data_IF_119696225517
#
_entry.id   IF_119696225517
#
_cell.length_a   1.000
_cell.length_b   1.000
_cell.length_c   1.000
_cell.angle_alpha   90.00
_cell.angle_beta   90.00
_cell.angle_gamma   90.00
#
_symmetry.space_group_name_H-M   'P 1'
#
loop_
_entity.id
_entity.type
_entity.pdbx_description
1 polymer ?
#
# COMPACT_ATOMS: atom_id res chain seq x y z
N UNK A 1 -6.72 -9.19 17.29
CA UNK A 1 -5.91 -8.46 16.23
C UNK A 1 -6.48 -9.34 14.87
N UNK A 2 -6.75 -8.58 13.88
CA UNK A 2 -7.26 -8.94 12.43
C UNK A 2 -6.29 -8.09 12.00
N UNK A 3 -5.89 -8.58 10.44
CA UNK A 3 -5.22 -7.36 8.92
C UNK A 3 -5.71 -8.46 7.89
N UNK A 4 -6.37 -7.26 7.38
CA UNK A 4 -7.06 -7.44 5.99
C UNK A 4 -5.49 -6.60 5.05
N UNK A 5 -5.39 -7.10 4.30
CA UNK A 5 -4.36 -7.14 2.79
C UNK A 5 -4.74 -7.26 1.58
N UNK A 6 -4.56 -5.98 0.91
CA UNK A 6 -5.11 -5.85 -0.73
C UNK A 6 -4.12 -5.49 -1.67
N UNK A 7 -3.57 -6.45 -1.93
CA UNK A 7 -2.63 -6.14 -2.68
C UNK A 7 -2.70 -5.12 -4.10
N UNK A 8 -1.55 -5.10 -5.06
CA UNK A 8 -1.36 -4.16 -6.02
C UNK A 8 -2.30 -4.93 -7.42
N UNK A 9 -2.49 -3.98 -8.71
CA UNK A 9 -3.09 -4.52 -9.48
C UNK A 9 -2.16 -5.78 -10.19
N UNK A 10 -2.43 -7.22 -11.00
CA UNK A 10 -2.48 -8.49 -11.33
C UNK A 10 -1.49 -9.39 -10.37
N UNK A 11 -1.45 -8.37 -8.99
CA UNK A 11 -0.61 -9.21 -7.74
C UNK A 11 -1.31 -10.42 -7.03
N UNK A 12 -0.72 -11.21 -6.80
CA UNK A 12 -0.65 -12.45 -6.46
C UNK A 12 0.48 -13.29 -5.66
N UNK A 13 -0.07 -13.70 -4.30
CA UNK A 13 0.74 -14.59 -4.05
C UNK A 13 2.38 -15.04 -3.88
N UNK A 14 2.48 -15.18 -5.24
CA UNK A 14 3.29 -15.56 -6.19
C UNK A 14 4.54 -14.46 -6.06
N UNK A 15 4.16 -13.28 -6.47
CA UNK A 15 4.96 -12.23 -6.52
C UNK A 15 5.62 -11.50 -5.70
N UNK A 16 5.37 -12.73 -4.50
CA UNK A 16 5.65 -11.62 -2.88
C UNK A 16 6.09 -10.02 -3.00
N UNK A 17 4.54 -9.63 -3.05
CA UNK A 17 4.60 -8.15 -3.28
C UNK A 17 4.49 -7.94 -1.15
N UNK A 18 5.28 -6.60 -0.91
CA UNK A 18 4.94 -6.48 0.90
C UNK A 18 3.87 -6.50 1.28
N UNK A 19 3.22 -6.31 0.77
CA UNK A 19 1.62 -6.53 1.03
C UNK A 19 1.47 -7.89 1.60
N UNK A 20 1.92 -8.91 0.44
CA UNK A 20 1.62 -10.24 0.70
C UNK A 20 2.72 -10.66 2.27
N UNK A 21 4.25 -10.29 2.01
CA UNK A 21 4.90 -10.39 3.26
C UNK A 21 4.45 -10.03 4.46
N UNK A 22 4.17 -8.94 4.50
CA UNK A 22 3.78 -8.44 5.70
C UNK A 22 2.03 -9.33 6.33
N UNK A 23 1.50 -9.48 5.51
CA UNK A 23 0.06 -10.63 5.74
C UNK A 23 0.57 -11.85 6.20
N UNK A 24 1.61 -12.51 5.60
CA UNK A 24 2.66 -13.85 5.90
C UNK A 24 3.24 -13.10 7.06
N UNK A 25 3.71 -12.44 7.45
CA UNK A 25 4.61 -12.63 8.31
C UNK A 25 3.39 -12.60 9.86
N UNK A 26 1.85 -11.60 9.57
CA UNK A 26 1.18 -11.83 10.59
C UNK A 26 1.24 -12.75 11.50
N UNK A 27 1.00 -12.90 12.88
CA UNK A 27 0.58 -14.33 13.60
C UNK A 27 -0.86 -14.64 14.18
N UNK A 28 -1.52 -13.48 14.04
CA UNK A 28 -2.79 -14.27 14.12
C UNK A 28 -3.45 -14.82 12.87
N UNK A 29 -4.28 -15.49 13.98
CA UNK A 29 -5.25 -16.73 12.93
C UNK A 29 -6.80 -15.92 11.78
N UNK A 30 -6.64 -14.26 12.58
CA UNK A 30 -7.51 -13.77 11.93
C UNK A 30 -7.45 -12.83 10.42
N UNK A 31 -6.61 -13.38 9.11
CA UNK A 31 -6.24 -13.18 8.36
C UNK A 31 -6.98 -12.90 7.17
N UNK A 32 -7.55 -11.84 6.31
CA UNK A 32 -8.06 -11.75 5.25
C UNK A 32 -7.11 -11.35 4.45
N UNK A 33 -6.52 -11.32 2.97
CA UNK A 33 -6.08 -11.12 1.64
C UNK A 33 -6.20 -11.72 0.56
N UNK A 34 -7.03 -10.32 -0.37
CA UNK A 34 -7.20 -10.33 -1.55
C UNK A 34 -6.00 -9.96 -2.58
N UNK A 35 -6.14 -10.66 -3.68
CA UNK A 35 -5.04 -10.79 -4.90
C UNK A 35 -5.61 -9.20 -5.89
N UNK A 36 -4.64 -8.58 -6.46
CA UNK A 36 -5.27 -7.22 -7.05
C UNK A 36 -6.14 -7.41 -7.98
N UNK A 37 -6.51 -6.72 -8.25
CA UNK A 37 -7.57 -6.29 -9.67
C UNK A 37 -6.51 -6.86 -10.56
N UNK A 38 -7.11 -7.45 -11.34
CA UNK A 38 -7.23 -7.80 -12.74
C UNK A 38 -6.13 -9.31 -13.00
N UNK A 39 -5.94 -9.71 -11.51
CA UNK A 39 -5.43 -11.20 -11.13
C UNK A 39 -6.20 -12.31 -11.43
N UNK A 40 -7.27 -12.37 -11.55
CA UNK A 40 -8.40 -13.64 -11.67
C UNK A 40 -8.82 -13.78 -13.59
N UNK A 41 -9.44 -14.60 -13.83
CA UNK A 41 -10.06 -14.65 -15.19
C UNK A 41 -9.11 -14.42 -16.09
N UNK A 42 -9.88 -14.54 -17.64
CA UNK A 42 -9.04 -14.44 -18.63
C UNK A 42 -8.67 -13.55 -19.12
N UNK A 43 -7.34 -12.85 -20.30
CA UNK A 43 -6.55 -11.60 -20.35
C UNK A 43 -7.90 -10.67 -20.73
N UNK A 44 -8.55 -10.82 -21.22
CA UNK A 44 -9.78 -10.26 -21.42
C UNK A 44 -10.63 -9.39 -20.16
N UNK A 45 -11.10 -10.26 -19.44
CA UNK A 45 -11.51 -10.14 -18.33
C UNK A 45 -11.01 -9.02 -17.19
N UNK A 46 -9.25 -9.58 -17.32
CA UNK A 46 -8.17 -9.06 -16.29
C UNK A 46 -8.01 -7.46 -16.63
N UNK A 47 -8.26 -6.79 -18.20
CA UNK A 47 -8.44 -5.58 -18.47
C UNK A 47 -9.62 -4.78 -18.67
N UNK A 48 -10.86 -5.57 -18.25
CA UNK A 48 -11.97 -4.96 -18.23
C UNK A 48 -12.06 -4.81 -16.51
N UNK A 49 -11.31 -5.74 -15.72
CA UNK A 49 -11.64 -5.67 -14.25
C UNK A 49 -10.38 -4.76 -13.91
N UNK A 50 -9.50 -4.37 -14.30
CA UNK A 50 -7.98 -3.57 -14.00
C UNK A 50 -9.08 -2.11 -14.47
N UNK A 51 -9.73 -1.80 -15.19
CA UNK A 51 -9.96 -0.82 -15.96
C UNK A 51 -11.61 -0.12 -15.24
N UNK A 52 -12.17 -0.83 -15.08
CA UNK A 52 -13.97 -0.58 -14.20
C UNK A 52 -13.62 -0.81 -12.79
N UNK A 53 -12.80 -1.20 -12.18
CA UNK A 53 -12.48 -1.19 -10.76
C UNK A 53 -13.70 -2.28 -10.27
N UNK A 54 -14.28 -2.93 -10.79
CA UNK A 54 -15.74 -3.81 -10.65
C UNK A 54 -15.05 -4.82 -9.08
N UNK A 55 -14.05 -5.13 -9.96
CA UNK A 55 -13.46 -6.50 -8.69
C UNK A 55 -13.06 -6.23 -7.36
N UNK A 56 -12.57 -4.89 -7.35
CA UNK A 56 -12.33 -3.87 -5.81
C UNK A 56 -13.59 -3.96 -4.86
N UNK A 57 -15.20 -3.74 -5.98
CA UNK A 57 -15.75 -3.54 -4.85
C UNK A 57 -16.45 -4.67 -3.98
N UNK A 58 -16.15 -5.52 -4.67
CA UNK A 58 -16.16 -7.14 -4.24
C UNK A 58 -15.45 -7.54 -3.04
N UNK A 59 -14.50 -7.10 -2.98
CA UNK A 59 -13.00 -7.15 -2.71
C UNK A 59 -13.28 -6.46 -0.90
N UNK A 60 -13.86 -5.51 -0.79
CA UNK A 60 -14.42 -4.28 0.08
C UNK A 60 -15.58 -4.73 0.96
N UNK A 61 -16.39 -5.47 -0.34
CA UNK A 61 -17.78 -6.05 0.25
C UNK A 61 -17.29 -7.31 1.41
N UNK A 62 -16.39 -8.06 0.64
CA UNK A 62 -16.11 -9.61 1.30
C UNK A 62 -15.06 -8.94 2.56
N UNK A 63 -14.11 -8.19 2.76
CA UNK A 63 -13.65 -7.45 3.54
C UNK A 63 -14.16 -7.02 5.32
N UNK A 64 -15.40 -6.18 4.53
CA UNK A 64 -16.14 -5.45 5.45
C UNK A 64 -17.02 -6.60 6.02
N UNK A 65 -17.82 -7.50 5.31
CA UNK A 65 -18.68 -8.74 6.16
C UNK A 65 -17.85 -9.39 6.89
N UNK A 66 -16.66 -9.77 6.90
CA UNK A 66 -15.49 -10.59 7.26
C UNK A 66 -15.41 -9.29 8.55
N UNK A 67 -15.18 -8.23 8.82
CA UNK A 67 -14.91 -7.24 9.86
C UNK A 67 -15.69 -7.48 10.99
N UNK A 68 -17.19 -7.34 10.34
CA UNK A 68 -18.06 -7.35 11.06
C UNK A 68 -18.50 -8.73 12.12
N UNK A 69 -18.36 -9.76 11.26
CA UNK A 69 -18.32 -11.08 11.92
C UNK A 69 -17.19 -11.20 12.68
N UNK A 70 -16.24 -10.50 13.09
CA UNK A 70 -14.99 -11.13 13.80
C UNK A 70 -15.41 -10.14 15.32
N UNK A 71 -15.99 -8.75 14.84
CA UNK A 71 -15.73 -7.77 15.81
C UNK A 71 -17.28 -8.06 16.50
N UNK A 72 -18.49 -8.70 15.89
CA UNK A 72 -19.79 -9.51 16.50
C UNK A 72 -18.86 -10.59 18.26
N UNK A 73 -17.75 -10.80 18.10
CA UNK A 73 -17.58 -12.44 18.67
C UNK A 73 -16.40 -11.72 19.49
N UNK A 74 -15.60 -10.83 19.05
CA UNK A 74 -14.66 -10.38 19.66
C UNK A 74 -14.14 -9.26 19.63
N UNK A 75 -14.01 -8.30 20.60
CA UNK A 75 -13.14 -6.85 19.68
C UNK A 75 -11.74 -7.03 19.65
N UNK A 76 -11.73 -6.51 18.31
CA UNK A 76 -10.61 -7.01 17.47
C UNK A 76 -9.54 -5.92 17.37
N UNK A 77 -7.87 -5.99 16.96
CA UNK A 77 -7.78 -4.34 16.69
C UNK A 77 -7.58 -4.40 15.32
N UNK A 78 -7.94 -3.57 14.23
CA UNK A 78 -7.86 -3.79 12.20
C UNK A 78 -6.94 -2.91 12.38
N UNK A 79 -5.92 -4.13 11.28
CA UNK A 79 -5.45 -3.59 10.95
C UNK A 79 -5.47 -3.95 9.48
N UNK A 80 -5.00 -2.39 8.30
CA UNK A 80 -5.59 -2.39 7.24
C UNK A 80 -4.11 -2.02 6.25
N UNK A 81 -3.96 -2.73 5.19
CA UNK A 81 -2.49 -2.55 4.31
C UNK A 81 -2.95 -2.88 2.83
N UNK A 82 -2.47 -2.04 2.13
CA UNK A 82 -2.52 -1.90 0.95
C UNK A 82 -1.29 -1.66 -0.06
N UNK A 83 -1.55 -1.48 -1.23
CA UNK A 83 -0.32 -1.48 -2.38
C UNK A 83 -1.17 -0.92 -4.03
N UNK A 84 -0.84 0.04 -4.09
CA UNK A 84 -1.44 0.42 -5.66
C UNK A 84 -2.30 1.02 -5.64
N UNK A 85 -3.54 0.36 -6.05
CA UNK A 85 -5.12 0.26 -6.34
C UNK A 85 -5.76 -0.60 -5.24
N UNK A 86 -5.08 -1.65 -4.06
CA UNK A 86 -5.04 -2.20 -3.53
C UNK A 86 -4.72 -1.34 -1.98
N UNK A 87 -4.12 -0.09 -2.20
CA UNK A 87 -3.95 1.09 -1.16
C UNK A 87 -5.09 1.62 -1.24
N UNK A 88 -6.13 2.19 -2.65
CA UNK A 88 -7.56 3.01 -2.34
C UNK A 88 -8.20 1.91 -1.88
N UNK A 89 -8.27 0.62 -2.80
CA UNK A 89 -9.71 -0.10 -1.71
C UNK A 89 -9.54 -0.35 -0.19
N UNK A 90 -8.12 -0.22 0.23
CA UNK A 90 -8.05 0.01 1.88
C UNK A 90 -8.52 0.86 2.41
N UNK A 91 -8.25 2.05 1.78
CA UNK A 91 -8.54 3.25 2.62
C UNK A 91 -9.97 3.49 2.37
N UNK A 92 -10.85 2.95 1.07
CA UNK A 92 -12.16 2.34 1.30
C UNK A 92 -12.75 1.95 2.30
N UNK A 93 -11.82 0.47 2.48
CA UNK A 93 -12.57 -0.14 3.58
C UNK A 93 -12.24 0.48 5.14
N UNK A 94 -11.68 1.30 5.52
CA UNK A 94 -10.95 2.06 6.74
C UNK A 94 -12.45 3.19 6.80
N UNK A 95 -12.45 3.48 5.69
CA UNK A 95 -14.10 4.42 5.95
C UNK A 95 -15.00 3.95 5.74
N UNK A 96 -15.55 2.69 5.84
CA UNK A 96 -16.40 1.91 6.00
C UNK A 96 -16.66 1.77 7.19
N UNK A 97 -15.40 1.09 7.74
CA UNK A 97 -15.59 0.36 9.17
C UNK A 97 -15.81 1.99 10.02
N UNK A 98 -15.37 3.22 9.49
CA UNK A 98 -15.66 4.14 10.77
C UNK A 98 -16.80 4.73 10.14
N UNK A 99 -17.20 4.56 9.43
CA UNK A 99 -19.12 5.09 9.55
C UNK A 99 -19.48 4.25 10.29
N UNK A 100 -19.47 2.79 10.55
CA UNK A 100 -19.90 2.02 11.63
C UNK A 100 -19.15 2.08 12.77
N UNK A 101 -19.14 3.10 13.32
CA UNK A 101 -18.31 3.28 14.63
C UNK A 101 -16.87 2.78 15.15
N UNK A 102 -16.39 1.74 13.89
CA UNK A 102 -15.41 0.95 13.95
C UNK A 102 -14.19 1.75 14.00
N UNK A 103 -13.51 1.04 14.76
CA UNK A 103 -11.26 1.71 14.78
C UNK A 103 -10.43 0.83 13.99
N UNK A 104 -9.61 1.59 12.82
CA UNK A 104 -8.58 1.11 12.50
C UNK A 104 -7.26 1.49 13.21
N UNK A 105 -6.51 0.23 13.99
CA UNK A 105 -5.22 0.62 14.25
C UNK A 105 -4.01 0.89 13.89
N UNK A 106 -4.14 0.71 12.71
CA UNK A 106 -3.26 0.77 11.44
C UNK A 106 -3.23 0.65 9.94
N UNK A 107 -3.11 1.28 9.24
CA UNK A 107 -3.16 1.64 7.84
C UNK A 107 -2.10 1.72 7.05
N UNK A 108 -1.45 0.85 6.84
CA UNK A 108 -0.30 0.70 6.32
C UNK A 108 -0.36 0.81 4.58
N UNK A 109 0.00 2.17 3.76
CA UNK A 109 0.12 2.32 2.24
C UNK A 109 1.35 2.06 1.72
N UNK A 110 1.29 1.49 0.83
CA UNK A 110 2.51 1.42 -0.36
C UNK A 110 2.35 2.09 -1.85
N UNK A 111 2.20 2.96 -2.26
CA UNK A 111 2.18 3.97 -3.33
C UNK A 111 0.86 4.15 -3.79
N UNK A 112 0.16 4.74 -2.91
CA UNK A 112 -1.57 4.28 -3.67
C UNK A 112 -1.71 5.57 -5.05
N UNK A 113 -2.10 4.24 -5.70
CA UNK A 113 -2.47 5.20 -6.67
C UNK A 113 -4.24 4.87 -6.97
N UNK A 114 -5.01 5.61 -7.41
CA UNK A 114 -5.92 5.65 -8.07
C UNK A 114 -6.79 5.91 -9.83
N UNK A 115 -5.88 5.25 -10.37
CA UNK A 115 -5.97 5.25 -11.83
C UNK A 115 -6.67 3.91 -11.79
N UNK A 116 -7.90 3.95 -11.77
CA UNK A 116 -8.97 2.99 -12.00
C UNK A 116 -9.58 3.36 -13.61
N UNK A 117 -9.65 2.70 -14.96
CA UNK A 117 -9.99 2.77 -16.34
C UNK A 117 -8.92 3.84 -17.22
N UNK A 118 -9.65 4.19 -18.51
CA UNK A 118 -9.12 4.68 -19.54
C UNK A 118 -8.01 5.36 -19.04
N UNK A 119 -6.78 5.32 -19.93
CA UNK A 119 -5.62 6.44 -19.81
C UNK A 119 -6.54 8.18 -19.52
N UNK A 120 -7.31 8.34 -20.66
CA UNK A 120 -7.86 9.58 -20.83
C UNK A 120 -8.76 10.02 -20.09
N UNK A 121 -9.68 9.49 -19.12
CA UNK A 121 -10.48 9.57 -18.39
C UNK A 121 -10.04 8.47 -16.58
N UNK A 122 -9.34 9.59 -15.84
CA UNK A 122 -9.32 8.64 -14.56
C UNK A 122 -10.57 9.15 -13.61
N UNK A 123 -11.60 7.50 -14.01
CA UNK A 123 -12.88 7.84 -13.78
C UNK A 123 -12.43 7.56 -12.06
N UNK A 124 -13.35 8.63 -11.63
CA UNK A 124 -13.22 8.46 -10.19
C UNK A 124 -14.73 7.37 -9.76
N UNK A 125 -13.99 6.25 -9.69
CA UNK A 125 -14.79 5.27 -9.15
C UNK A 125 -15.72 5.49 -7.57
N UNK A 126 -15.77 7.00 -7.24
CA UNK A 126 -16.44 7.16 -6.10
C UNK A 126 -15.78 6.82 -4.69
N UNK A 127 -14.51 5.28 -4.78
CA UNK A 127 -13.86 5.48 -3.47
C UNK A 127 -12.90 7.12 -2.89
N UNK A 128 -13.08 7.03 -1.91
CA UNK A 128 -13.16 7.89 -0.84
C UNK A 128 -11.47 7.76 -0.66
N UNK A 129 -10.51 8.98 -0.59
CA UNK A 129 -9.26 9.09 -0.42
C UNK A 129 -8.93 9.37 0.53
N UNK A 130 -9.49 10.03 1.34
CA UNK A 130 -9.39 10.62 2.20
C UNK A 130 -8.95 9.40 3.72
N UNK A 131 -8.39 9.71 4.79
CA UNK A 131 -8.16 8.83 5.72
C UNK A 131 -8.92 9.55 7.05
N UNK A 132 -10.25 8.82 7.42
CA UNK A 132 -11.18 8.93 8.37
C UNK A 132 -10.72 9.22 9.70
N UNK A 133 -11.04 10.21 11.07
CA UNK A 133 -10.95 10.47 11.64
C UNK A 133 -10.89 8.74 12.75
N UNK A 134 -11.56 7.57 12.55
CA UNK A 134 -11.42 6.69 13.30
C UNK A 134 -9.85 5.47 13.25
N UNK A 135 -9.49 6.06 12.53
CA UNK A 135 -7.80 5.59 11.55
C UNK A 135 -6.95 6.41 12.96
N UNK A 136 -6.56 4.97 13.83
CA UNK A 136 -5.42 5.91 14.57
C UNK A 136 -3.59 6.10 14.09
N UNK A 137 -3.28 5.23 13.31
CA UNK A 137 -2.02 5.34 12.80
C UNK A 137 -2.17 5.24 11.04
N UNK A 138 -1.82 6.28 10.29
CA UNK A 138 -1.44 6.00 8.77
C UNK A 138 -0.06 6.29 8.93
N UNK A 139 0.58 5.07 8.01
CA UNK A 139 1.74 5.01 7.36
C UNK A 139 1.68 4.96 5.49
N UNK A 140 2.62 6.20 5.24
CA UNK A 140 2.29 5.19 3.36
C UNK A 140 3.78 5.35 2.87
N UNK A 141 4.47 4.42 2.53
CA UNK A 141 5.16 4.83 1.81
C UNK A 141 5.01 4.70 0.18
N UNK A 142 6.21 6.01 -0.59
CA UNK A 142 6.30 6.99 -1.82
C UNK A 142 7.25 6.56 -2.51
N UNK A 143 6.56 5.99 -3.69
CA UNK A 143 8.18 5.92 -5.02
C UNK A 143 8.65 7.31 -5.33
N UNK A 144 10.13 7.25 -5.41
CA UNK A 144 10.57 8.93 -5.84
C UNK A 144 10.64 8.79 -7.75
N UNK A 145 10.92 7.11 -7.91
CA UNK A 145 11.29 7.40 -9.46
C UNK A 145 10.37 6.70 -10.08
N UNK A 146 8.74 6.79 -9.98
CA UNK A 146 7.37 6.88 -10.54
C UNK A 146 7.53 7.75 -11.47
N UNK A 147 7.37 7.57 -12.88
CA UNK A 147 7.31 8.95 -13.84
C UNK A 147 5.89 8.58 -14.47
N UNK A 148 5.54 7.77 -14.81
CA UNK A 148 4.29 7.06 -15.38
C UNK A 148 2.98 7.82 -15.00
N UNK A 149 2.69 8.76 -16.31
CA UNK A 149 1.66 9.63 -15.91
C UNK A 149 0.35 9.18 -15.32
N UNK A 150 0.17 7.91 -15.36
CA UNK A 150 -0.81 7.31 -15.01
C UNK A 150 -1.00 6.69 -13.58
N UNK A 151 0.30 6.79 -12.82
CA UNK A 151 0.78 6.40 -11.83
C UNK A 151 0.59 7.73 -10.96
N UNK A 152 -0.17 8.46 -10.78
CA UNK A 152 -0.23 9.90 -9.74
C UNK A 152 -0.38 9.65 -8.61
N UNK A 153 0.46 9.72 -7.58
CA UNK A 153 0.18 9.09 -6.11
C UNK A 153 -0.92 10.14 -5.64
N UNK A 154 -1.79 9.31 -4.62
CA UNK A 154 -2.47 10.19 -3.86
C UNK A 154 -1.84 9.68 -2.37
N UNK A 155 -1.64 11.32 -1.74
CA UNK A 155 -0.79 11.38 0.02
C UNK A 155 -1.93 11.01 0.86
N UNK A 156 -1.62 10.80 1.75
CA UNK A 156 -2.45 10.26 2.74
C UNK A 156 -2.93 11.61 3.94
N UNK A 157 -3.82 12.18 2.97
CA UNK A 157 -4.81 13.40 3.52
C UNK A 157 -6.39 13.12 4.47
N UNK A 158 -5.73 13.78 5.32
CA UNK A 158 -6.99 13.63 6.58
C UNK A 158 -8.54 14.16 5.70
N UNK A 159 -9.27 13.42 6.27
CA UNK A 159 -10.79 13.89 6.36
C UNK A 159 -10.71 15.09 6.97
N UNK A 160 -11.49 15.92 6.34
CA UNK A 160 -11.64 17.45 7.04
C UNK A 160 -11.86 17.81 8.65
N UNK A 161 -12.67 16.52 8.98
CA UNK A 161 -12.96 16.41 10.57
C UNK A 161 -11.61 16.05 11.58
N UNK A 162 -10.88 15.19 10.17
CA UNK A 162 -10.09 14.12 11.54
C UNK A 162 -8.40 15.06 11.90
N UNK A 163 -8.86 15.45 13.06
CA UNK A 163 -7.51 16.19 13.89
C UNK A 163 -6.55 14.80 14.52
N UNK A 164 -7.39 13.86 15.02
CA UNK A 164 -6.69 12.72 15.90
C UNK A 164 -5.49 11.51 15.17
N UNK A 165 -5.58 11.57 13.96
CA UNK A 165 -4.79 10.64 13.18
C UNK A 165 -3.23 10.88 13.41
N UNK A 166 -2.34 10.00 13.56
CA UNK A 166 -1.24 9.76 13.32
C UNK A 166 -0.80 9.71 11.82
N UNK A 167 -0.23 10.46 11.03
CA UNK A 167 0.26 10.25 9.76
C UNK A 167 1.42 10.32 9.79
N UNK A 168 2.47 9.37 9.00
CA UNK A 168 3.75 8.97 8.50
C UNK A 168 3.80 8.97 7.08
N UNK A 169 4.55 9.77 6.19
CA UNK A 169 4.96 9.29 4.74
C UNK A 169 6.04 9.54 4.51
N UNK A 170 7.00 8.57 3.74
CA UNK A 170 7.98 8.42 3.72
C UNK A 170 8.69 8.42 1.72
N UNK A 171 8.94 8.92 1.72
CA UNK A 171 9.69 8.49 0.03
C UNK A 171 10.76 7.93 0.25
N UNK A 172 10.55 6.59 -0.90
CA UNK A 172 11.93 5.85 -1.05
C UNK A 172 12.30 5.77 -2.60
N UNK A 173 13.35 5.46 -2.63
CA UNK A 173 14.33 5.75 -4.00
C UNK A 173 13.56 3.83 -4.45
N UNK A 174 13.38 4.28 -5.96
CA UNK A 174 12.66 3.16 -7.09
C UNK A 174 11.56 3.22 -7.29
N UNK A 175 10.77 2.90 -8.12
CA UNK A 175 9.72 2.86 -8.81
C UNK A 175 8.45 2.47 -8.52
N UNK A 176 7.00 2.76 -8.81
CA UNK A 176 5.98 1.84 -7.82
C UNK A 176 6.04 0.62 -7.10
N UNK A 177 6.82 -0.64 -8.17
CA UNK A 177 6.69 -1.71 -8.28
C UNK A 177 8.20 -2.16 -7.16
N UNK A 178 9.34 -1.24 -6.98
CA UNK A 178 9.78 -1.49 -6.16
C UNK A 178 9.47 -1.35 -4.83
N UNK A 179 9.04 -0.20 -4.17
CA UNK A 179 8.38 0.16 -3.46
C UNK A 179 7.60 -0.37 -2.94
N UNK A 180 6.34 -1.17 -3.53
CA UNK A 180 5.30 -2.34 -3.65
C UNK A 180 6.22 -4.05 -3.47
N UNK A 181 7.52 -4.05 -3.28
CA UNK A 181 8.33 -4.86 -3.17
C UNK A 181 8.11 -6.51 -4.21
N UNK A 182 7.60 -5.66 -5.39
CA UNK A 182 7.61 -6.53 -6.69
C UNK A 182 8.69 -6.55 -7.72
N UNK A 183 9.97 -5.93 -7.16
CA UNK A 183 10.67 -5.79 -8.71
C UNK A 183 12.12 -6.11 -8.00
N UNK A 184 12.76 -5.18 -7.33
CA UNK A 184 14.10 -4.78 -6.79
C UNK A 184 13.76 -5.41 -5.19
N UNK A 185 14.74 -6.34 -4.83
CA UNK A 185 14.71 -6.77 -3.46
C UNK A 185 15.01 -5.77 -2.26
N UNK A 186 15.97 -4.90 -2.63
CA UNK A 186 16.93 -4.50 -1.66
C UNK A 186 16.18 -2.67 -1.37
N UNK A 187 15.58 -2.06 -2.64
CA UNK A 187 14.65 -1.13 -2.46
C UNK A 187 12.87 -1.81 -1.62
N UNK A 188 12.38 -3.07 -2.40
CA UNK A 188 11.24 -3.26 -1.10
C UNK A 188 11.64 -3.78 0.29
N UNK A 189 12.62 -4.14 0.00
CA UNK A 189 12.82 -4.42 1.78
C UNK A 189 13.01 -3.01 2.68
N UNK A 190 13.84 -2.03 2.23
CA UNK A 190 13.77 -0.83 2.68
C UNK A 190 12.16 -0.24 3.05
N UNK A 191 11.63 -0.59 1.84
CA UNK A 191 9.90 0.19 2.45
C UNK A 191 9.51 -0.85 3.12
N UNK A 192 9.69 -2.20 3.24
CA UNK A 192 8.66 -3.60 4.00
C UNK A 192 9.35 -3.22 5.25
N UNK A 193 10.92 -2.77 5.83
CA UNK A 193 11.09 -2.64 6.98
C UNK A 193 10.87 -1.23 7.64
N UNK A 194 10.89 -0.09 7.05
CA UNK A 194 10.36 0.82 7.61
C UNK A 194 8.56 0.61 7.88
N UNK A 195 7.54 0.27 7.33
CA UNK A 195 6.07 -0.33 7.44
C UNK A 195 6.43 -0.95 8.88
N UNK A 196 6.84 -1.71 8.45
CA UNK A 196 6.78 -3.12 10.34
C UNK A 196 7.43 -1.85 11.37
N UNK A 197 8.38 -1.03 11.20
CA UNK A 197 8.86 -0.15 12.27
C UNK A 197 7.16 0.99 12.44
N UNK A 198 6.74 1.48 11.10
CA UNK A 198 5.37 2.18 11.58
C UNK A 198 4.25 1.51 12.10
N UNK A 199 4.23 0.17 11.91
CA UNK A 199 2.68 -1.05 12.23
C UNK A 199 3.34 -1.19 13.74
N UNK A 200 4.82 -1.43 14.22
CA UNK A 200 4.76 -1.58 15.43
C UNK A 200 4.68 -0.08 16.57
N UNK A 201 5.59 1.13 15.96
CA UNK A 201 5.47 2.39 16.29
C UNK A 201 3.01 2.61 16.86
N UNK A 202 2.52 1.93 15.82
CA UNK A 202 1.07 1.82 16.09
C UNK A 202 0.95 0.99 16.91
N UNK A 203 1.88 0.56 18.10
CA UNK A 203 1.36 -0.93 18.58
C UNK A 203 0.56 -2.03 18.41
N UNK A 204 0.81 -2.62 16.85
CA UNK A 204 0.51 -4.20 16.75
C UNK A 204 1.89 -4.67 16.57
N UNK A 205 1.71 -5.65 17.47
CA UNK A 205 3.25 -6.71 18.43
C UNK A 205 2.64 -7.90 17.64
N UNK A 206 2.33 -8.36 16.78
CA UNK A 206 1.49 -9.47 16.38
C UNK A 206 2.52 -9.77 15.07
N UNK A 207 3.98 -9.54 15.07
CA UNK A 207 4.64 -9.90 13.51
C UNK A 207 5.40 -10.85 14.04
N UNK A 208 5.52 -11.63 13.14
CA UNK A 208 7.11 -12.89 12.94
C UNK A 208 8.29 -12.36 13.09
N UNK A 209 9.30 -12.63 14.31
CA UNK A 209 10.60 -11.83 14.23
C UNK A 209 11.51 -12.34 13.32
N UNK A 210 11.36 -13.24 12.94
CA UNK A 210 12.16 -13.85 11.53
C UNK A 210 11.74 -12.99 10.08
N UNK A 211 10.71 -12.77 9.89
CA UNK A 211 10.23 -12.08 8.71
C UNK A 211 10.79 -10.53 8.85
N UNK A 212 10.74 -9.73 10.73
CA UNK A 212 11.19 -8.62 10.70
C UNK A 212 13.07 -8.87 10.49
N UNK A 213 13.71 -8.94 10.92
CA UNK A 213 15.18 -9.49 11.07
C UNK A 213 15.95 -10.11 9.57
N UNK A 214 14.29 -10.67 8.48
CA UNK A 214 15.10 -10.43 7.29
C UNK A 214 14.66 -9.59 6.36
N UNK A 215 13.27 -8.77 6.65
CA UNK A 215 13.30 -7.30 5.68
C UNK A 215 14.20 -6.22 6.24
N UNK A 216 14.48 -6.22 7.57
CA UNK A 216 15.60 -5.28 8.03
C UNK A 216 17.47 -5.84 7.09
N UNK A 217 17.67 -7.09 7.29
CA UNK A 217 18.57 -7.52 6.97
C UNK A 217 19.12 -7.71 5.08
N UNK A 218 17.69 -7.32 4.21
CA UNK A 218 17.60 -7.20 3.11
C UNK A 218 17.36 -5.67 2.31
N UNK A 219 17.60 -5.07 3.04
CA UNK A 219 17.66 -3.70 2.97
C UNK A 219 19.17 -3.19 1.63
N UNK A 220 18.74 -2.81 0.80
CA UNK A 220 19.48 -2.10 0.00
C UNK A 220 19.28 -0.84 -0.95
N UNK A 221 19.50 0.24 -0.06
CA UNK A 221 19.12 2.14 -0.74
C UNK A 221 19.73 1.97 -1.96
N UNK A 222 21.00 1.69 -2.57
CA UNK A 222 21.98 1.73 -3.08
C UNK A 222 21.27 1.24 -4.19
N UNK A 223 20.58 0.10 -4.44
CA UNK A 223 20.33 -0.63 -5.39
C UNK A 223 20.13 -0.04 -6.47
N UNK A 224 19.94 0.21 -7.95
CA UNK A 224 20.03 1.06 -8.83
C UNK A 224 18.04 0.57 -8.77
N UNK A 225 16.86 1.94 -8.81
CA UNK A 225 15.85 1.71 -9.50
C UNK A 225 15.62 0.64 -10.85
N UNK A 226 14.38 0.26 -10.82
CA UNK A 226 14.14 -0.73 -12.22
C UNK A 226 13.46 0.65 -13.16
N UNK A 227 13.44 0.26 -14.10
CA UNK A 227 13.09 1.21 -15.51
C UNK A 227 11.48 1.22 -15.32
N UNK A 228 11.12 2.05 -15.54
CA UNK A 228 9.67 2.61 -15.52
C UNK A 228 9.64 1.94 -17.09
N UNK A 229 8.73 0.96 -17.26
CA UNK A 229 8.50 -0.02 -18.47
C UNK A 229 6.90 0.35 -19.07
N UNK A 230 6.63 1.20 -20.21
CA UNK A 230 5.69 1.38 -20.57
C UNK A 230 5.10 0.56 -21.61
N UNK A 231 4.06 -0.47 -20.92
CA UNK A 231 3.60 -1.30 -22.13
C UNK A 231 2.45 -0.88 -22.75
N UNK A 232 2.31 0.52 -23.28
CA UNK A 232 1.11 0.95 -24.26
C UNK A 232 2.37 1.33 -25.76
N UNK A 233 1.30 1.44 -26.37
CA UNK A 233 2.29 2.35 -27.38
C UNK A 233 2.45 3.80 -27.12
N UNK A 234 3.33 3.86 -27.84
CA UNK A 234 4.16 4.94 -27.19
C UNK A 234 4.01 6.39 -28.02
N UNK A 235 2.95 6.88 -28.70
CA UNK A 235 2.41 7.82 -29.24
C UNK A 235 1.45 8.55 -27.65
N UNK A 236 0.81 7.57 -26.73
CA UNK A 236 -0.50 8.56 -25.87
C UNK A 236 0.45 9.20 -24.31
N UNK A 237 1.78 7.96 -23.88
CA UNK A 237 3.03 8.42 -23.48
C UNK A 237 3.90 9.37 -23.01
N UNK A 238 4.28 10.41 -23.77
CA UNK A 238 4.86 11.43 -23.57
C UNK A 238 4.58 12.35 -22.93
N UNK A 239 4.58 12.23 -21.58
CA UNK A 239 4.34 12.82 -20.41
C UNK A 239 5.16 12.33 -19.13
N UNK A 240 6.02 12.15 -19.26
CA UNK A 240 6.83 12.17 -17.71
C UNK A 240 6.91 12.84 -16.66
N UNK A 241 6.05 13.01 -15.78
CA UNK A 241 6.12 14.20 -14.72
C UNK A 241 7.12 12.75 -13.78
N UNK A 242 8.43 13.71 -13.27
CA UNK A 242 8.52 13.36 -12.53
C UNK A 242 7.51 14.01 -11.26
N UNK A 243 7.84 13.38 -9.77
CA UNK A 243 6.60 13.16 -8.71
C UNK A 243 7.28 14.07 -7.76
N UNK A 244 6.66 15.36 -7.62
CA UNK A 244 7.55 16.62 -7.30
C UNK A 244 7.50 16.70 -5.26
N UNK A 245 8.11 16.27 -4.65
CA UNK A 245 8.79 15.94 -3.27
C UNK A 245 8.77 17.89 -2.91
N UNK A 246 8.19 17.75 -1.89
CA UNK A 246 7.86 19.24 -1.47
C UNK A 246 9.17 19.15 -0.45
N UNK A 247 9.54 20.71 -0.39
CA UNK A 247 10.40 21.18 1.14
C UNK A 247 9.75 20.75 2.49
N UNK A 248 10.21 19.18 3.23
CA UNK A 248 10.09 19.37 4.46
C UNK A 248 8.84 17.36 4.62
N UNK A 249 9.26 16.95 3.25
CA UNK A 249 8.86 15.51 3.04
C UNK A 249 9.44 14.66 3.40
N UNK A 250 9.97 13.77 4.29
CA UNK A 250 10.75 12.98 4.94
C UNK A 250 10.75 12.29 3.78
N UNK A 251 12.26 11.56 3.40
CA UNK A 251 13.43 11.13 2.98
C UNK A 251 13.58 9.53 3.85
N UNK A 252 13.25 8.30 3.68
CA UNK A 252 13.81 6.90 3.96
C UNK A 252 15.29 6.81 3.89
N UNK A 253 15.91 6.29 3.00
CA UNK A 253 17.08 6.33 3.12
C UNK A 253 18.17 7.29 3.04
N UNK A 254 17.51 8.86 2.84
CA UNK A 254 18.89 9.55 3.10
C UNK A 254 18.68 10.11 4.14
N UNK A 255 17.81 10.17 5.41
CA UNK A 255 17.14 10.56 6.34
C UNK A 255 17.41 9.40 7.73
N UNK A 256 17.28 8.18 7.54
CA UNK A 256 17.78 7.72 8.87
C UNK A 256 19.14 6.92 8.84
N UNK A 257 19.89 7.49 9.75
CA UNK A 257 20.74 7.13 9.89
C UNK A 257 21.10 5.33 10.45
N UNK A 258 20.08 4.93 10.79
CA UNK A 258 20.43 3.34 11.03
C UNK A 258 20.57 2.58 9.28
N UNK A 259 19.46 3.47 8.30
CA UNK A 259 19.89 2.58 7.26
C UNK A 259 21.13 2.93 6.65
N UNK A 260 21.37 4.46 6.48
CA UNK A 260 22.57 5.15 5.78
C UNK A 260 23.94 4.54 6.64
N UNK A 261 23.82 3.78 7.84
CA UNK A 261 25.29 3.26 8.36
C UNK A 261 25.65 1.74 7.52
N UNK A 262 24.84 1.34 6.97
CA UNK A 262 25.12 -0.04 6.72
C UNK A 262 26.39 -0.11 5.06
N UNK A 263 26.04 1.17 4.51
CA UNK A 263 27.04 0.90 3.27
C UNK A 263 28.63 1.12 3.52
N UNK A 264 29.44 1.42 4.55
CA UNK A 264 30.37 1.39 4.90
C UNK A 264 31.36 0.22 5.57
N UNK A 265 30.99 -0.86 5.41
CA UNK A 265 31.88 -2.05 5.38
C UNK A 265 32.15 -3.11 4.34
#
# INVERSE_FOLDING_TARGET
MAIYAFDGTTCTPRNLSNVFRMYDAYKSRHKFYATGPGSRGTWLSKVIESMTGHGGKDRIYDAFEIWKYWQTRESRETIIIGFSRGAVIARELANKICEEDGKVDFLGLYDSVGSFGNPFNMIDIGYRKSIPSGVAYCAQALSIHEERFTFRVIRANLAKENTETTVQECWFPGVHSDVGGTLKKGLGAASLNWMFEQAINANTNQWDKEALDEAEKSVDCEEEPSENKISLPVCFLRSLRTRKIKEGDSRCCADNPQLATRTTS
#
